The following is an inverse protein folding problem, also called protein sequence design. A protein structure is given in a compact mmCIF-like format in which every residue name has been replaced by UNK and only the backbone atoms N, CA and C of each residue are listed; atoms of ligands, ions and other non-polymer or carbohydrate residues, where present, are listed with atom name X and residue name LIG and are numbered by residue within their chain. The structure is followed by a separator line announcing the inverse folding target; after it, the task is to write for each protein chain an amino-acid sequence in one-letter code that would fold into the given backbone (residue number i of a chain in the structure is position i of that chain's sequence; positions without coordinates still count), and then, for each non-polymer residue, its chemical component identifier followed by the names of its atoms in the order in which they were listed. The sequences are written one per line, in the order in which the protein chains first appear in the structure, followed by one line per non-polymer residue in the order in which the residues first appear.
data_IF_311726960522
#
_entry.id   IF_311726960522
#
_cell.length_a   1.000
_cell.length_b   1.000
_cell.length_c   1.000
_cell.angle_alpha   90.00
_cell.angle_beta   90.00
_cell.angle_gamma   90.00
#
_symmetry.space_group_name_H-M   'P 1'
#
loop_
_entity.id
_entity.type
_entity.pdbx_description
1 polymer ?
#
# COMPACT_ATOMS: atom_id res chain seq x y z
N UNK A 1 68.39 -45.80 47.46
CA UNK A 1 67.75 -45.02 46.55
C UNK A 1 66.56 -44.59 46.06
N UNK A 2 66.52 -43.31 45.86
CA UNK A 2 65.18 -42.66 46.17
C UNK A 2 64.72 -42.08 44.49
N UNK A 3 63.98 -42.89 44.00
CA UNK A 3 63.54 -41.99 42.53
C UNK A 3 62.56 -41.02 42.85
N UNK A 4 62.64 -39.95 42.56
CA UNK A 4 61.35 -38.86 42.00
C UNK A 4 60.87 -38.82 41.11
N UNK A 5 59.05 -39.36 41.17
CA UNK A 5 58.35 -39.05 39.75
C UNK A 5 58.53 -37.62 39.38
N UNK A 6 58.38 -37.72 38.28
CA UNK A 6 58.21 -36.15 37.65
C UNK A 6 56.71 -36.04 37.20
N UNK A 7 55.83 -35.70 38.10
CA UNK A 7 54.28 -34.73 37.90
C UNK A 7 54.75 -33.87 36.85
N UNK A 8 53.98 -34.47 35.69
CA UNK A 8 53.43 -33.76 34.48
C UNK A 8 52.40 -32.58 34.60
N UNK A 9 52.55 -31.43 34.91
CA UNK A 9 51.47 -30.52 35.13
C UNK A 9 50.71 -30.58 33.52
N UNK A 10 49.35 -30.89 33.58
CA UNK A 10 48.74 -30.97 31.80
C UNK A 10 47.50 -30.13 32.41
N UNK A 11 47.09 -29.23 33.79
CA UNK A 11 46.10 -28.40 33.81
C UNK A 11 45.28 -27.44 33.24
N UNK A 12 46.40 -27.03 32.38
CA UNK A 12 45.55 -25.51 31.88
C UNK A 12 45.22 -25.88 30.69
N UNK A 13 45.46 -26.35 29.79
CA UNK A 13 44.73 -26.57 28.41
C UNK A 13 43.07 -26.94 28.25
N UNK A 14 42.56 -27.54 29.27
CA UNK A 14 41.00 -27.49 29.66
C UNK A 14 40.41 -26.47 29.74
N UNK A 15 40.91 -25.27 31.15
CA UNK A 15 40.62 -24.22 31.06
C UNK A 15 40.38 -23.56 29.62
N UNK A 16 41.84 -22.78 29.42
CA UNK A 16 41.65 -22.68 27.47
C UNK A 16 40.62 -23.18 27.07
N UNK A 17 40.50 -24.13 26.62
CA UNK A 17 39.08 -24.98 26.00
C UNK A 17 37.84 -24.55 26.22
N UNK A 18 37.72 -24.29 27.80
CA UNK A 18 36.23 -23.83 28.20
C UNK A 18 36.33 -22.47 27.40
N UNK A 19 37.50 -21.86 27.85
CA UNK A 19 37.47 -19.88 27.33
C UNK A 19 37.21 -20.42 26.01
N UNK A 20 37.68 -20.31 25.27
CA UNK A 20 37.38 -20.59 23.97
C UNK A 20 36.07 -20.81 23.56
N UNK A 21 35.57 -22.37 24.27
CA UNK A 21 34.13 -22.54 23.42
C UNK A 21 33.05 -21.59 24.10
N UNK A 22 33.54 -21.10 25.29
CA UNK A 22 32.32 -19.88 25.81
C UNK A 22 32.68 -18.47 24.92
N UNK A 23 33.75 -18.47 24.08
CA UNK A 23 33.33 -16.49 23.24
C UNK A 23 33.37 -17.41 21.70
N UNK A 24 33.10 -18.36 21.24
CA UNK A 24 32.95 -19.06 20.15
C UNK A 24 31.18 -19.02 20.30
N UNK A 25 30.74 -19.19 21.52
CA UNK A 25 29.14 -19.59 21.93
C UNK A 25 28.10 -18.43 22.15
N UNK A 26 29.14 -17.31 22.49
CA UNK A 26 28.39 -15.62 22.59
C UNK A 26 28.70 -15.48 21.21
N UNK A 27 29.47 -15.66 20.04
CA UNK A 27 30.03 -15.14 18.65
C UNK A 27 28.43 -15.44 18.26
N UNK A 28 28.19 -16.91 17.96
CA UNK A 28 27.02 -17.62 17.35
C UNK A 28 25.58 -17.41 18.37
N UNK A 29 25.91 -16.96 19.19
CA UNK A 29 24.85 -16.30 20.02
C UNK A 29 23.89 -14.92 19.30
N UNK A 30 24.78 -13.89 19.42
CA UNK A 30 24.94 -12.59 18.79
C UNK A 30 24.51 -12.75 17.35
N UNK A 31 25.38 -13.65 16.66
CA UNK A 31 24.89 -13.84 15.02
C UNK A 31 23.30 -14.19 15.07
N UNK A 32 23.08 -15.31 15.97
CA UNK A 32 21.62 -15.80 15.73
C UNK A 32 20.32 -14.84 16.36
N UNK A 33 21.00 -14.08 16.59
CA UNK A 33 19.70 -13.03 17.46
C UNK A 33 19.60 -11.46 16.18
N UNK A 34 20.73 -11.62 16.03
CA UNK A 34 20.81 -10.68 14.21
C UNK A 34 19.96 -11.28 13.47
N UNK A 35 19.80 -12.56 12.99
CA UNK A 35 19.58 -13.45 12.14
C UNK A 35 18.35 -13.22 12.23
N UNK A 36 17.57 -13.62 13.52
CA UNK A 36 16.14 -13.57 13.86
C UNK A 36 15.31 -11.97 13.57
N UNK A 37 15.95 -11.21 13.80
CA UNK A 37 15.52 -9.78 13.49
C UNK A 37 15.86 -9.34 12.07
N UNK A 38 16.20 -9.61 10.89
CA UNK A 38 16.47 -9.64 9.50
C UNK A 38 15.40 -10.78 9.22
N UNK A 39 14.86 -11.71 10.08
CA UNK A 39 13.56 -12.59 9.13
C UNK A 39 12.37 -11.66 9.38
N UNK A 40 12.59 -11.32 10.88
CA UNK A 40 11.27 -10.59 10.89
C UNK A 40 11.09 -9.24 9.48
N UNK A 41 12.23 -8.37 9.24
CA UNK A 41 12.64 -7.08 8.86
C UNK A 41 12.61 -7.61 7.34
N UNK A 42 12.86 -8.73 6.97
CA UNK A 42 12.33 -9.29 5.31
C UNK A 42 11.06 -9.86 5.34
N UNK A 43 10.62 -10.40 6.14
CA UNK A 43 9.04 -10.54 6.03
C UNK A 43 8.18 -9.55 5.85
N UNK A 44 8.23 -8.13 6.73
CA UNK A 44 7.74 -6.99 6.40
C UNK A 44 8.13 -6.29 5.07
N UNK A 45 9.42 -6.66 4.59
CA UNK A 45 9.79 -5.92 3.12
C UNK A 45 8.79 -6.81 2.04
N UNK A 46 8.81 -8.01 2.04
CA UNK A 46 7.59 -9.00 1.17
C UNK A 46 6.43 -8.45 1.28
N UNK A 47 5.58 -8.14 2.61
CA UNK A 47 4.40 -7.96 2.56
C UNK A 47 4.50 -6.55 2.22
N UNK A 48 4.99 -5.35 2.62
CA UNK A 48 5.38 -4.16 1.93
C UNK A 48 5.14 -3.81 -0.04
N UNK A 49 5.71 -4.87 -0.17
CA UNK A 49 6.08 -5.42 -2.06
C UNK A 49 4.72 -5.53 -2.60
N UNK A 50 3.88 -6.48 -1.91
CA UNK A 50 2.70 -6.73 -1.99
C UNK A 50 1.63 -5.60 -1.62
N UNK A 51 1.57 -4.98 -0.57
CA UNK A 51 0.82 -3.71 -0.69
C UNK A 51 0.68 -3.09 -1.69
N UNK A 52 2.28 -2.62 -1.97
CA UNK A 52 2.66 -1.54 -2.76
C UNK A 52 2.33 -2.18 -4.39
N UNK A 53 2.02 -3.05 -4.32
CA UNK A 53 1.78 -3.89 -6.04
C UNK A 53 0.20 -4.10 -6.26
N UNK A 54 -0.86 -3.99 -4.96
CA UNK A 54 -2.10 -3.47 -5.21
C UNK A 54 -2.65 -2.20 -5.43
N UNK A 55 -1.85 -1.54 -4.43
CA UNK A 55 -1.56 -0.24 -4.83
C UNK A 55 -1.56 0.68 -6.26
N UNK A 56 -0.50 0.00 -6.90
CA UNK A 56 0.21 0.45 -8.53
C UNK A 56 -1.36 -0.30 -9.22
N UNK A 57 -1.41 -1.10 -9.26
CA UNK A 57 -3.07 -1.82 -10.21
C UNK A 57 -3.92 -1.15 -9.59
N UNK A 58 -4.46 -0.70 -8.62
CA UNK A 58 -5.43 -0.24 -8.40
C UNK A 58 -5.37 1.95 -9.07
N UNK A 59 -4.20 2.31 -9.21
CA UNK A 59 -3.52 3.03 -9.59
C UNK A 59 -3.90 3.16 -10.82
N UNK A 60 -3.21 2.41 -11.46
CA UNK A 60 -3.50 2.11 -13.27
C UNK A 60 -4.78 2.04 -13.56
N UNK A 61 -5.68 1.10 -12.76
CA UNK A 61 -6.97 1.17 -13.16
C UNK A 61 -8.26 2.23 -13.00
N UNK A 62 -7.64 3.06 -11.97
CA UNK A 62 -8.23 4.98 -11.89
C UNK A 62 -7.88 5.46 -13.00
N UNK A 63 -6.80 5.68 -13.46
CA UNK A 63 -5.53 6.62 -14.59
C UNK A 63 -6.66 6.04 -16.05
N UNK A 64 -6.53 4.81 -15.84
CA UNK A 64 -7.01 3.98 -17.38
C UNK A 64 -8.22 4.79 -17.30
N UNK A 65 -9.32 4.51 -16.63
CA UNK A 65 -10.98 5.10 -16.84
C UNK A 65 -10.92 6.47 -16.56
N UNK A 66 -10.00 7.15 -15.94
CA UNK A 66 -10.34 8.50 -15.76
C UNK A 66 -9.94 8.84 -17.59
N UNK A 67 -8.21 8.87 -17.74
CA UNK A 67 -7.75 9.10 -18.93
C UNK A 67 -8.42 8.96 -20.11
N UNK A 68 -8.82 7.27 -20.56
CA UNK A 68 -9.02 7.21 -21.32
C UNK A 68 -10.10 6.86 -21.81
N UNK A 69 -11.03 6.24 -20.93
CA UNK A 69 -12.61 6.76 -20.53
C UNK A 69 -13.47 7.65 -20.47
N UNK A 70 -12.81 8.47 -19.60
CA UNK A 70 -13.61 9.56 -19.09
C UNK A 70 -14.79 9.54 -18.08
N UNK A 71 -14.66 8.43 -17.67
CA UNK A 71 -15.99 8.20 -16.53
C UNK A 71 -16.34 8.41 -15.14
N UNK A 72 -15.53 9.18 -14.84
CA UNK A 72 -15.20 10.18 -13.66
C UNK A 72 -15.58 11.39 -13.97
N UNK A 73 -15.78 11.94 -14.96
CA UNK A 73 -16.07 13.50 -15.61
C UNK A 73 -17.20 13.87 -15.84
N UNK A 74 -17.93 15.00 -15.99
CA UNK A 74 -19.37 15.12 -16.48
C UNK A 74 -19.81 14.85 -17.93
N UNK A 75 -20.70 14.30 -18.15
CA UNK A 75 -21.55 14.15 -19.36
C UNK A 75 -21.44 15.01 -20.36
N UNK A 76 -21.95 15.03 -21.11
CA UNK A 76 -22.49 16.46 -21.77
C UNK A 76 -23.74 17.21 -22.29
N UNK A 77 -24.21 16.88 -21.18
CA UNK A 77 -25.64 17.42 -20.06
C UNK A 77 -24.59 18.11 -19.04
N UNK A 78 -23.54 18.00 -18.22
CA UNK A 78 -22.80 18.46 -17.47
C UNK A 78 -23.24 17.41 -16.32
N UNK A 79 -24.20 17.19 -16.17
CA UNK A 79 -24.07 15.85 -14.72
C UNK A 79 -22.58 14.92 -14.82
N UNK A 80 -22.77 15.26 -13.18
CA UNK A 80 -21.84 14.18 -13.04
C UNK A 80 -22.86 12.46 -12.74
N UNK A 81 -21.83 11.56 -12.98
CA UNK A 81 -22.36 10.19 -12.92
C UNK A 81 -22.16 9.86 -11.23
N UNK A 82 -24.00 9.56 -11.12
CA UNK A 82 -23.73 8.71 -9.94
C UNK A 82 -23.85 7.40 -9.26
N UNK A 83 -23.41 6.73 -10.21
CA UNK A 83 -22.91 5.31 -10.48
C UNK A 83 -22.32 4.94 -11.99
N UNK A 84 -20.97 4.54 -11.73
CA UNK A 84 -20.55 3.93 -13.11
C UNK A 84 -19.74 2.41 -12.47
N UNK A 85 -19.49 1.62 -13.57
CA UNK A 85 -19.61 0.42 -13.61
C UNK A 85 -18.29 0.21 -14.70
N UNK A 86 -17.09 -0.01 -14.20
CA UNK A 86 -16.06 -0.17 -14.84
C UNK A 86 -15.34 -1.54 -14.39
N UNK A 87 -14.57 -2.19 -15.43
CA UNK A 87 -13.64 -3.57 -14.93
C UNK A 87 -12.60 -2.76 -14.75
N UNK A 88 -11.77 -3.40 -13.49
CA UNK A 88 -10.23 -3.49 -13.12
C UNK A 88 -9.72 -4.91 -12.62
N UNK A 89 -9.28 -5.62 -13.96
CA UNK A 89 -9.27 -7.13 -13.71
C UNK A 89 -10.22 -7.97 -13.21
N UNK A 90 -11.59 -7.92 -14.17
CA UNK A 90 -12.46 -8.83 -13.91
C UNK A 90 -13.39 -8.45 -12.31
N UNK A 91 -12.48 -7.62 -11.39
CA UNK A 91 -13.27 -6.97 -10.89
C UNK A 91 -14.15 -5.83 -11.39
N UNK A 92 -15.62 -5.68 -10.96
CA UNK A 92 -16.32 -4.81 -11.20
C UNK A 92 -17.02 -4.34 -9.81
N UNK A 93 -15.75 -3.44 -9.55
CA UNK A 93 -16.23 -1.96 -7.96
C UNK A 93 -17.29 -1.58 -8.43
N UNK A 94 -18.32 -1.57 -7.20
CA UNK A 94 -19.08 -0.95 -7.31
C UNK A 94 -18.63 0.75 -6.62
N UNK A 95 -18.79 1.87 -7.47
CA UNK A 95 -18.12 3.48 -7.21
C UNK A 95 -19.27 3.44 -5.71
N UNK A 96 -19.12 4.61 -4.67
CA UNK A 96 -20.05 4.89 -3.93
C UNK A 96 -19.49 5.84 -3.85
N UNK A 97 -20.10 7.29 -4.77
CA UNK A 97 -19.89 8.79 -4.50
C UNK A 97 -20.03 9.07 -3.60
N UNK A 98 -19.63 10.10 -3.49
CA UNK A 98 -20.06 11.65 -2.17
C UNK A 98 -19.83 12.59 -2.76
N UNK A 99 -21.29 13.26 -2.98
CA UNK A 99 -21.15 14.67 -3.33
C UNK A 99 -21.02 15.64 -2.49
N UNK A 100 -19.84 15.70 -1.95
CA UNK A 100 -19.56 17.13 -0.93
C UNK A 100 -19.48 18.08 -1.76
N UNK A 101 -20.39 18.96 -2.02
CA UNK A 101 -20.89 19.95 -2.40
C UNK A 101 -20.67 20.94 -1.31
N UNK A 102 -19.32 21.77 -1.37
CA UNK A 102 -19.45 22.71 -0.35
C UNK A 102 -19.21 23.81 -1.17
N UNK A 103 -20.96 24.37 -0.94
CA UNK A 103 -21.22 25.81 -1.46
C UNK A 103 -21.16 26.59 0.28
N UNK A 104 -19.92 26.82 -0.17
CA UNK A 104 -19.25 28.20 0.36
C UNK A 104 -18.04 28.99 -0.44
N UNK A 105 -18.67 29.84 -1.31
CA UNK A 105 -17.34 31.43 -1.56
C UNK A 105 -17.05 30.63 -2.93
N UNK A 106 -16.30 29.67 -3.42
CA UNK A 106 -15.38 29.48 -4.04
C UNK A 106 -15.53 28.73 -5.30
N UNK A 107 -17.05 28.61 -5.64
CA UNK A 107 -17.44 27.77 -6.85
C UNK A 107 -16.79 26.37 -6.99
N UNK A 108 -15.80 25.55 -5.93
CA UNK A 108 -15.26 24.43 -6.12
C UNK A 108 -16.12 23.26 -5.54
N UNK A 109 -16.51 22.73 -6.70
CA UNK A 109 -17.70 21.45 -6.30
C UNK A 109 -16.58 20.04 -6.47
N UNK A 110 -16.22 19.15 -5.57
CA UNK A 110 -15.40 18.01 -4.76
C UNK A 110 -16.41 16.88 -5.31
N UNK A 111 -16.07 16.20 -6.06
CA UNK A 111 -16.69 14.71 -6.38
C UNK A 111 -15.69 13.60 -5.49
N UNK A 112 -16.47 12.89 -5.17
CA UNK A 112 -15.32 11.83 -4.35
C UNK A 112 -15.86 10.37 -4.94
N UNK A 113 -14.72 9.56 -5.31
CA UNK A 113 -15.33 8.21 -5.91
C UNK A 113 -14.19 7.18 -5.07
N UNK A 114 -14.69 6.25 -4.57
CA UNK A 114 -14.19 5.04 -3.80
C UNK A 114 -14.53 3.93 -4.36
N UNK A 115 -13.44 3.07 -4.84
CA UNK A 115 -13.66 1.47 -5.05
C UNK A 115 -12.61 0.78 -4.63
N UNK A 116 -12.74 -0.78 -4.02
CA UNK A 116 -11.73 -1.50 -4.32
C UNK A 116 -11.74 -2.53 -5.27
N UNK A 117 -10.21 -2.76 -5.33
CA UNK A 117 -9.35 -3.71 -6.44
C UNK A 117 -9.48 -4.78 -5.13
N UNK A 118 -10.12 -5.93 -5.83
CA UNK A 118 -9.85 -7.53 -5.20
C UNK A 118 -8.68 -7.85 -6.34
N UNK A 119 -8.08 -8.93 -5.50
CA UNK A 119 -7.25 -10.17 -5.74
C UNK A 119 -6.07 -9.62 -7.25
N UNK A 120 -5.29 -10.13 -7.10
CA UNK A 120 -4.28 -9.99 -8.59
C UNK A 120 -4.00 -11.82 -8.46
N UNK A 121 -4.68 -12.61 -8.33
CA UNK A 121 -4.47 -13.89 -8.56
C UNK A 121 -5.35 -14.83 -8.20
N UNK A 122 -5.67 -15.78 -9.06
CA UNK A 122 -6.63 -16.90 -9.68
C UNK A 122 -6.29 -18.10 -8.24
N UNK A 123 -6.97 -18.36 -7.40
CA UNK A 123 -6.68 -19.78 -6.69
C UNK A 123 -6.16 -19.97 -5.15
N UNK A 124 -5.68 -18.44 -4.68
CA UNK A 124 -5.07 -18.49 -3.29
C UNK A 124 -6.37 -17.53 -2.16
N UNK A 125 -5.88 -17.50 -1.25
CA UNK A 125 -7.46 -17.39 -0.23
C UNK A 125 -6.43 -15.56 1.07
N UNK A 126 -5.44 -15.51 0.44
CA UNK A 126 -4.80 -14.82 1.31
C UNK A 126 -5.31 -13.36 0.09
N UNK A 127 -6.11 -12.32 0.19
CA UNK A 127 -6.63 -11.38 -0.46
C UNK A 127 -5.69 -10.16 0.05
N UNK A 128 -5.09 -10.00 -1.05
CA UNK A 128 -4.77 -8.75 -1.47
C UNK A 128 -5.78 -7.77 -2.01
N UNK A 129 -5.76 -5.98 -1.37
CA UNK A 129 -6.64 -5.41 -2.23
C UNK A 129 -6.16 -3.93 -2.41
N UNK A 130 -6.64 -3.10 -2.76
CA UNK A 130 -6.50 -1.82 -2.96
C UNK A 130 -7.91 -1.02 -2.68
N UNK A 131 -7.84 -0.07 -1.90
CA UNK A 131 -8.96 1.31 -2.02
C UNK A 131 -8.58 2.15 -2.65
N UNK A 132 -9.13 3.04 -3.59
CA UNK A 132 -8.69 3.70 -4.59
C UNK A 132 -10.00 5.10 -4.09
N UNK A 133 -8.96 6.56 -4.18
CA UNK A 133 -10.23 7.34 -4.18
C UNK A 133 -9.98 8.33 -4.87
N UNK A 134 -10.61 8.63 -5.79
CA UNK A 134 -10.89 10.03 -7.12
C UNK A 134 -11.44 10.90 -6.28
N UNK A 135 -10.84 12.22 -6.67
CA UNK A 135 -11.02 13.34 -6.46
C UNK A 135 -11.07 14.32 -7.42
N UNK A 136 -12.09 15.09 -7.74
CA UNK A 136 -12.46 15.52 -8.77
C UNK A 136 -12.84 17.09 -8.47
N UNK A 137 -12.28 18.34 -8.60
CA UNK A 137 -12.59 19.38 -8.30
C UNK A 137 -12.31 20.35 -9.08
N UNK A 138 -13.61 21.22 -9.40
CA UNK A 138 -14.32 22.35 -10.57
C UNK A 138 -14.20 23.50 -10.10
N UNK A 139 -13.37 24.44 -10.55
CA UNK A 139 -13.31 25.83 -10.28
C UNK A 139 -15.06 26.40 -11.01
N UNK A 140 -16.41 25.59 -11.35
CA UNK A 140 -17.25 26.15 -12.38
C UNK A 140 -18.38 25.55 -11.25
N UNK A 141 -18.77 26.68 -10.11
CA UNK A 141 -20.14 26.17 -9.52
C UNK A 141 -21.08 26.62 -10.79
N UNK A 142 -21.59 26.10 -11.96
CA UNK A 142 -23.19 26.22 -12.72
C UNK A 142 -24.12 25.65 -11.97
N UNK A 143 -24.82 27.01 -11.41
CA UNK A 143 -26.11 26.57 -11.67
C UNK A 143 -27.12 26.12 -12.77
N UNK A 144 -27.42 24.92 -12.83
CA UNK A 144 -28.18 24.59 -13.81
C UNK A 144 -29.47 25.08 -14.26
N UNK A 145 -29.46 26.31 -14.86
CA UNK A 145 -30.12 27.04 -15.29
C UNK A 145 -29.44 28.12 -16.25
N UNK A 146 -29.60 27.76 -17.47
CA UNK A 146 -29.56 28.75 -18.89
C UNK A 146 -28.32 29.73 -19.04
N UNK A 147 -27.48 29.15 -19.33
CA UNK A 147 -26.17 30.41 -20.36
C UNK A 147 -25.01 29.43 -20.38
N UNK A 148 -24.51 29.77 -21.82
CA UNK A 148 -23.31 29.30 -22.00
C UNK A 148 -22.68 30.34 -21.74
N UNK A 149 -21.84 30.76 -20.84
CA UNK A 149 -20.40 30.55 -20.86
C UNK A 149 -19.41 29.92 -20.86
N UNK A 150 -18.46 30.84 -21.93
CA UNK A 150 -17.71 29.70 -23.04
C UNK A 150 -15.98 29.30 -21.79
N UNK A 151 -16.10 29.18 -20.87
CA UNK A 151 -14.82 29.02 -20.41
C UNK A 151 -14.98 27.61 -20.23
N UNK A 152 -13.46 26.66 -20.59
CA UNK A 152 -13.31 25.40 -19.97
C UNK A 152 -13.35 25.25 -19.11
N UNK A 153 -13.94 24.13 -18.67
CA UNK A 153 -14.28 23.45 -17.18
C UNK A 153 -12.82 23.07 -16.51
N UNK A 154 -12.16 23.75 -16.25
CA UNK A 154 -11.06 23.15 -16.12
C UNK A 154 -11.49 22.02 -14.17
N UNK A 155 -10.87 20.94 -14.47
CA UNK A 155 -10.89 19.89 -13.99
C UNK A 155 -9.55 19.40 -13.31
N UNK A 156 -9.53 19.68 -12.13
CA UNK A 156 -8.12 18.70 -11.16
C UNK A 156 -8.43 17.44 -11.05
N UNK A 157 -7.81 16.78 -10.86
CA UNK A 157 -7.92 15.21 -10.29
C UNK A 157 -6.49 14.99 -9.24
N UNK A 158 -7.08 14.48 -8.60
CA UNK A 158 -6.08 14.00 -7.30
C UNK A 158 -6.67 12.64 -7.03
N UNK A 159 -6.23 11.44 -7.33
CA UNK A 159 -6.05 10.14 -7.08
C UNK A 159 -4.89 10.06 -6.14
N UNK A 160 -5.81 8.97 -5.02
CA UNK A 160 -5.60 8.21 -3.90
C UNK A 160 -5.62 6.97 -3.93
N UNK A 161 -4.38 5.60 -4.14
CA UNK A 161 -4.87 4.67 -4.50
C UNK A 161 -4.03 4.33 -3.05
N UNK A 162 -4.47 3.18 -1.81
CA UNK A 162 -4.10 2.39 -0.63
C UNK A 162 -4.16 1.04 -1.09
N UNK A 163 -2.87 0.48 -1.37
CA UNK A 163 -2.98 -1.40 -1.28
C UNK A 163 -2.46 -1.55 0.00
N UNK A 164 -3.12 -3.00 0.43
CA UNK A 164 -2.75 -4.06 1.65
C UNK A 164 -2.47 -4.73 1.00
N UNK A 165 -1.63 -5.46 1.71
CA UNK A 165 -1.10 -6.95 2.36
C UNK A 165 -2.39 -7.76 2.25
N UNK A 166 -3.33 -7.67 2.97
CA UNK A 166 -4.75 -8.25 3.52
C UNK A 166 -5.65 -7.52 3.64
N UNK A 167 -7.09 -7.58 2.75
CA UNK A 167 -8.27 -7.32 2.80
C UNK A 167 -8.72 -7.33 4.34
N UNK A 168 -8.25 -8.04 5.01
CA UNK A 168 -9.30 -8.31 6.50
C UNK A 168 -8.02 -7.13 7.15
N UNK A 169 -8.66 -6.34 7.53
CA UNK A 169 -8.82 -5.03 8.65
C UNK A 169 -8.16 -5.68 10.33
N UNK A 170 -7.03 -6.62 9.89
CA UNK A 170 -6.07 -7.21 10.74
C UNK A 170 -5.24 -6.24 11.60
N UNK A 171 -4.58 -6.53 12.64
CA UNK A 171 -3.45 -6.00 12.76
C UNK A 171 -1.54 -6.38 12.33
N UNK A 172 -1.79 -7.48 11.44
CA UNK A 172 -1.02 -7.56 10.27
C UNK A 172 -1.26 -7.32 8.97
N UNK A 173 -2.40 -5.91 8.81
CA UNK A 173 -2.35 -4.71 7.76
C UNK A 173 -1.34 -4.26 7.68
N UNK A 174 -0.89 -4.37 6.84
CA UNK A 174 0.32 -2.89 6.01
C UNK A 174 0.33 -2.58 4.84
N UNK A 175 0.33 -1.52 5.24
CA UNK A 175 -0.56 -0.48 4.05
C UNK A 175 0.46 0.12 2.95
N UNK A 176 0.48 0.14 2.04
CA UNK A 176 0.97 1.27 0.94
C UNK A 176 0.79 1.97 -0.08
N UNK A 177 0.67 3.47 -0.20
CA UNK A 177 0.00 4.15 -0.96
C UNK A 177 0.55 4.85 -2.21
N UNK A 178 -0.13 5.18 -3.30
CA UNK A 178 0.34 5.86 -4.39
C UNK A 178 -0.26 6.74 -4.43
N UNK A 179 -0.32 8.39 -5.12
CA UNK A 179 -1.00 9.69 -5.20
C UNK A 179 -0.27 9.99 -6.49
N UNK A 180 -1.15 10.49 -7.17
CA UNK A 180 -1.42 11.53 -8.66
C UNK A 180 -2.22 12.48 -9.09
N UNK A 181 -1.65 13.54 -9.11
CA UNK A 181 -2.20 14.57 -9.18
C UNK A 181 -2.17 15.52 -10.87
N UNK A 182 -3.47 16.32 -11.43
CA UNK A 182 -3.06 16.70 -12.49
C UNK A 182 -4.37 17.41 -13.24
#
# INVERSE_FOLDING_TARGET
MIKTHSLKQKGFTILVAVVTAGILLIIAMSIGAIALKEQVLATAGKESQTAFYAADSGMECALYWDQIKGVFVPGSTGTWPSTVTFDCNNATPAITTDTLADSTDSGAVIHSYSFKVPKLQAGVSAETCAIVTIIKTTNDSRSINGGLTRNPLKVYTDIYSYGYNTCDPSLRRLERGIEAHY
#
